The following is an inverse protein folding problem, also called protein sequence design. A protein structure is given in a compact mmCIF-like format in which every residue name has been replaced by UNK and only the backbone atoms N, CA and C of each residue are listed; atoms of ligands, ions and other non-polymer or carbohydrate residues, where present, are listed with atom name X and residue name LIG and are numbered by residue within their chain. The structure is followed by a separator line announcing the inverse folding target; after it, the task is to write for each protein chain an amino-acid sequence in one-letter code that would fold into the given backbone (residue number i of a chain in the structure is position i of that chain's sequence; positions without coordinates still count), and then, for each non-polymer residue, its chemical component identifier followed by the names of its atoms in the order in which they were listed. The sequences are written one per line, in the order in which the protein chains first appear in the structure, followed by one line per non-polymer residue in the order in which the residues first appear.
data_IF_334748840941
#
_entry.id   IF_334748840941
#
_cell.length_a   1.000
_cell.length_b   1.000
_cell.length_c   1.000
_cell.angle_alpha   90.00
_cell.angle_beta   90.00
_cell.angle_gamma   90.00
#
_symmetry.space_group_name_H-M   'P 1'
#
loop_
_entity.id
_entity.type
_entity.pdbx_description
1 polymer ?
#
# COMPACT_ATOMS: atom_id res chain seq x y z
N UNK A 1 18.16 40.09 -27.29
CA UNK A 1 17.67 39.18 -27.14
C UNK A 1 18.15 37.71 -27.22
N UNK A 2 18.34 37.30 -25.87
CA UNK A 2 17.23 36.66 -25.09
C UNK A 2 17.41 35.13 -25.79
N UNK A 3 17.57 34.00 -25.44
CA UNK A 3 16.91 33.15 -24.24
C UNK A 3 18.02 33.04 -23.50
N UNK A 4 17.51 32.61 -22.13
CA UNK A 4 18.46 32.25 -20.82
C UNK A 4 17.49 30.69 -20.44
N UNK A 5 18.67 29.53 -20.59
CA UNK A 5 18.40 28.26 -20.20
C UNK A 5 17.65 28.49 -18.84
N UNK A 6 16.95 27.78 -18.30
CA UNK A 6 15.92 28.22 -17.58
C UNK A 6 15.93 26.72 -16.74
N UNK A 7 16.83 26.43 -15.98
CA UNK A 7 16.97 25.29 -15.30
C UNK A 7 15.99 24.90 -14.42
N UNK A 8 15.10 24.37 -14.23
CA UNK A 8 14.27 23.77 -12.87
C UNK A 8 14.52 23.21 -12.12
N UNK A 9 15.18 24.27 -11.28
CA UNK A 9 15.40 23.49 -9.76
C UNK A 9 14.23 22.73 -9.52
N UNK A 10 13.98 21.59 -9.63
CA UNK A 10 13.20 20.58 -8.77
C UNK A 10 13.47 20.76 -7.08
N UNK A 11 12.33 21.18 -6.52
CA UNK A 11 12.49 21.26 -5.25
C UNK A 11 12.77 20.13 -4.39
N UNK A 12 14.13 20.11 -3.74
CA UNK A 12 14.49 18.96 -2.71
C UNK A 12 14.21 18.95 -1.29
N UNK A 13 12.98 19.32 -0.90
CA UNK A 13 12.20 19.61 -0.29
C UNK A 13 11.09 18.69 -0.42
N UNK A 14 10.67 18.56 -1.75
CA UNK A 14 9.38 17.78 -1.88
C UNK A 14 10.13 16.10 -2.06
N UNK A 15 11.49 16.36 -2.46
CA UNK A 15 12.38 14.62 -2.63
C UNK A 15 12.72 14.22 -1.16
N UNK A 16 12.86 15.50 -0.01
CA UNK A 16 12.96 14.91 1.30
C UNK A 16 11.97 14.29 1.51
N UNK A 17 10.68 14.73 1.80
CA UNK A 17 9.24 14.43 1.93
C UNK A 17 8.92 13.05 1.21
N UNK A 18 9.34 13.04 0.07
CA UNK A 18 9.13 11.55 -0.59
C UNK A 18 9.97 10.74 -0.73
N UNK A 19 11.67 11.28 0.02
CA UNK A 19 12.50 10.12 0.05
C UNK A 19 11.62 9.01 1.12
N UNK A 20 11.77 7.92 0.05
CA UNK A 20 11.22 6.50 0.18
C UNK A 20 12.07 6.11 1.31
N UNK A 21 11.66 6.34 2.90
CA UNK A 21 11.99 5.76 4.27
C UNK A 21 11.84 4.57 3.07
N UNK A 22 13.06 3.93 3.13
CA UNK A 22 13.42 2.24 2.87
C UNK A 22 12.53 1.98 4.98
N UNK A 23 11.78 1.83 4.85
CA UNK A 23 10.89 1.08 5.70
C UNK A 23 11.86 -0.09 6.25
N UNK A 24 12.71 0.18 7.36
CA UNK A 24 13.32 -1.27 7.56
C UNK A 24 13.05 -2.34 8.03
N UNK A 25 13.03 -3.37 7.40
CA UNK A 25 12.47 -4.71 8.05
C UNK A 25 12.96 -4.55 9.94
N UNK A 26 11.53 -4.36 10.03
CA UNK A 26 11.07 -4.36 11.48
C UNK A 26 10.76 -5.61 12.19
N UNK A 27 11.55 -6.00 13.47
CA UNK A 27 11.16 -7.27 13.87
C UNK A 27 9.97 -7.74 14.24
N UNK A 28 9.20 -8.55 14.13
CA UNK A 28 8.02 -8.84 13.87
C UNK A 28 6.84 -8.42 15.30
N UNK A 29 7.93 -8.62 16.22
CA UNK A 29 6.81 -8.16 17.01
C UNK A 29 6.92 -6.29 17.26
N UNK A 30 7.75 -6.01 16.90
CA UNK A 30 7.48 -4.30 16.78
C UNK A 30 6.22 -3.82 15.30
N UNK A 31 6.73 -4.81 14.19
CA UNK A 31 5.51 -4.51 13.65
C UNK A 31 3.66 -4.01 13.66
N UNK A 32 3.86 -5.39 14.22
CA UNK A 32 2.44 -5.85 15.38
C UNK A 32 1.89 -4.55 16.12
N UNK A 33 2.83 -3.93 17.00
CA UNK A 33 2.43 -3.17 18.24
C UNK A 33 2.23 -1.41 17.22
N UNK A 34 3.07 -1.41 16.13
CA UNK A 34 3.10 -0.16 15.40
C UNK A 34 1.89 -0.54 14.30
N UNK A 35 1.42 -2.09 13.89
CA UNK A 35 0.46 -1.68 13.48
C UNK A 35 -0.89 -1.54 14.29
N UNK A 36 -0.93 -1.91 15.43
CA UNK A 36 -2.21 -1.45 16.42
C UNK A 36 -2.51 -0.25 16.67
N UNK A 37 -0.99 0.25 16.86
CA UNK A 37 -0.82 2.16 16.94
C UNK A 37 -1.63 2.78 15.67
N UNK A 38 -1.16 2.24 14.18
CA UNK A 38 -2.44 3.09 13.08
C UNK A 38 -3.53 2.49 13.02
N UNK A 39 -3.66 1.16 12.92
CA UNK A 39 -5.59 0.99 13.08
C UNK A 39 -6.22 1.74 13.72
N UNK A 40 -5.45 1.46 15.31
CA UNK A 40 -6.45 2.45 16.11
C UNK A 40 -6.31 4.26 15.69
N UNK A 41 -5.78 4.52 15.55
CA UNK A 41 -5.33 5.97 15.19
C UNK A 41 -6.60 5.87 13.85
N UNK A 42 -6.68 5.36 12.87
CA UNK A 42 -7.31 5.38 11.77
C UNK A 42 -9.30 5.26 12.42
N UNK A 43 -9.17 4.62 13.16
CA UNK A 43 -10.29 3.93 13.76
C UNK A 43 -11.07 5.13 14.52
N UNK A 44 -10.26 6.16 15.12
CA UNK A 44 -10.03 7.65 15.81
C UNK A 44 -10.46 8.63 14.92
N UNK A 45 -9.80 8.90 13.97
CA UNK A 45 -9.55 10.10 13.50
C UNK A 45 -10.46 10.03 12.04
N UNK A 46 -11.30 8.96 11.81
CA UNK A 46 -11.51 9.42 10.33
C UNK A 46 -10.85 8.89 9.45
N UNK A 47 -11.08 8.29 7.87
CA UNK A 47 -10.09 8.39 6.62
C UNK A 47 -10.15 9.08 5.41
N UNK A 48 -8.63 9.57 5.27
CA UNK A 48 -8.35 9.60 3.71
C UNK A 48 -8.28 8.98 2.43
N UNK A 49 -8.77 8.78 1.73
CA UNK A 49 -8.64 7.54 0.58
C UNK A 49 -7.15 8.50 0.30
N UNK A 50 -6.22 7.43 0.33
CA UNK A 50 -4.88 7.80 -0.58
C UNK A 50 -5.14 7.10 -1.91
N UNK A 51 -5.45 7.04 -3.11
CA UNK A 51 -5.56 6.61 -4.51
C UNK A 51 -4.52 5.74 -4.50
N UNK A 52 -4.78 4.26 -4.64
CA UNK A 52 -3.79 3.03 -4.71
C UNK A 52 -2.72 3.99 -5.91
N UNK A 53 -1.45 3.67 -5.59
CA UNK A 53 -0.33 4.11 -6.20
C UNK A 53 0.34 2.90 -7.44
N UNK A 54 0.32 3.53 -8.44
CA UNK A 54 0.56 3.17 -9.73
C UNK A 54 2.08 2.16 -9.95
N UNK A 55 2.49 1.72 -8.80
CA UNK A 55 3.38 0.75 -9.02
C UNK A 55 3.37 -0.21 -9.37
N UNK A 56 2.30 -1.10 -9.18
CA UNK A 56 1.80 -2.20 -9.46
C UNK A 56 1.82 -2.37 -11.29
N UNK A 57 0.83 -1.63 -11.52
CA UNK A 57 0.79 -1.27 -12.86
C UNK A 57 1.59 -0.95 -13.62
N UNK A 58 2.84 0.29 -13.26
CA UNK A 58 3.88 0.52 -13.82
C UNK A 58 5.10 -1.18 -14.15
N UNK A 59 5.07 -1.63 -13.02
CA UNK A 59 5.74 -2.85 -12.83
C UNK A 59 5.37 -3.75 -14.01
N UNK A 60 3.77 -4.15 -14.05
CA UNK A 60 3.72 -5.28 -14.61
C UNK A 60 3.27 -4.62 -16.12
N UNK A 61 3.06 -3.47 -16.36
CA UNK A 61 3.12 -2.72 -17.74
C UNK A 61 4.36 -2.86 -18.40
N UNK A 62 5.99 -2.58 -17.55
CA UNK A 62 7.11 -3.02 -18.13
C UNK A 62 7.36 -4.51 -18.55
N UNK A 63 6.59 -5.61 -17.94
CA UNK A 63 7.14 -6.71 -18.23
C UNK A 63 5.71 -7.50 -18.91
N UNK A 64 5.06 -6.90 -20.01
CA UNK A 64 3.78 -7.31 -20.34
C UNK A 64 3.85 -8.79 -20.98
N UNK A 65 5.28 -8.89 -21.89
CA UNK A 65 6.11 -10.05 -22.38
C UNK A 65 6.44 -11.07 -21.95
N UNK A 66 7.14 -10.45 -20.31
CA UNK A 66 8.01 -11.25 -19.65
C UNK A 66 7.27 -12.55 -18.94
N UNK A 67 7.69 -13.64 -18.54
CA UNK A 67 7.57 -14.80 -17.76
C UNK A 67 8.46 -14.53 -16.25
N UNK A 68 7.92 -14.30 -15.54
CA UNK A 68 7.81 -14.14 -14.04
C UNK A 68 7.47 -14.72 -12.87
N UNK A 69 8.40 -15.21 -12.03
CA UNK A 69 7.94 -16.31 -11.26
C UNK A 69 7.53 -15.42 -9.73
N UNK A 70 6.29 -15.72 -9.31
CA UNK A 70 5.79 -14.95 -8.75
C UNK A 70 4.99 -15.90 -7.31
N UNK A 71 4.47 -14.98 -6.46
CA UNK A 71 3.75 -15.33 -5.33
C UNK A 71 2.72 -14.41 -5.26
N UNK A 72 1.17 -15.40 -5.46
CA UNK A 72 0.13 -14.23 -5.37
C UNK A 72 -0.30 -14.32 -3.64
N UNK A 73 -0.59 -13.26 -3.19
CA UNK A 73 -1.60 -13.27 -1.57
C UNK A 73 -2.92 -12.88 -2.03
N UNK A 74 -3.96 -13.67 -1.21
CA UNK A 74 -4.92 -13.40 -0.93
C UNK A 74 -5.48 -12.68 0.33
N UNK A 75 -5.98 -11.79 1.01
CA UNK A 75 -6.28 -11.92 1.88
C UNK A 75 -7.46 -11.38 2.39
N UNK A 76 -8.53 -11.46 3.40
CA UNK A 76 -10.07 -10.94 3.54
C UNK A 76 -9.87 -10.77 4.87
N UNK A 77 -10.66 -9.84 4.97
CA UNK A 77 -10.83 -9.52 6.63
C UNK A 77 -12.84 -10.85 7.08
N UNK A 78 -12.24 -11.41 8.15
CA UNK A 78 -12.99 -12.70 8.64
C UNK A 78 -14.37 -11.54 8.93
N UNK A 79 -15.88 -12.39 8.78
CA UNK A 79 -16.68 -11.60 9.26
C UNK A 79 -17.17 -10.28 8.76
N UNK A 80 -16.64 -10.14 7.31
CA UNK A 80 -16.89 -8.70 7.05
C UNK A 80 -18.30 -8.83 7.08
N UNK A 81 -19.39 -9.74 6.52
CA UNK A 81 -20.52 -10.00 5.54
C UNK A 81 -21.14 -9.71 6.94
N UNK A 82 -21.39 -10.51 8.00
CA UNK A 82 -21.78 -9.95 9.43
C UNK A 82 -21.67 -8.32 9.33
N UNK A 83 -20.18 -7.96 9.84
CA UNK A 83 -20.17 -6.30 10.29
C UNK A 83 -20.65 -5.65 8.95
N UNK A 84 -20.78 -5.82 8.01
CA UNK A 84 -21.66 -4.90 6.69
C UNK A 84 -22.91 -5.06 7.39
N UNK A 85 -24.00 -6.38 7.34
CA UNK A 85 -25.23 -5.97 7.55
C UNK A 85 -25.58 -5.82 8.72
N UNK A 86 -24.74 -5.49 10.21
CA UNK A 86 -25.21 -5.30 11.08
C UNK A 86 -24.84 -3.68 11.64
N UNK A 87 -24.07 -3.06 11.20
CA UNK A 87 -23.10 -2.24 10.97
C UNK A 87 -23.64 -0.77 10.45
N UNK A 88 -23.36 0.43 11.33
CA UNK A 88 -23.48 1.55 10.16
C UNK A 88 -22.68 1.75 8.87
N UNK A 89 -23.06 2.12 7.61
CA UNK A 89 -21.83 1.82 6.24
C UNK A 89 -20.99 2.98 6.78
N UNK A 90 -20.63 4.03 7.39
CA UNK A 90 -19.80 4.63 7.69
C UNK A 90 -19.23 3.97 8.66
N UNK A 91 -19.27 3.40 9.61
CA UNK A 91 -18.69 2.51 10.78
C UNK A 91 -17.60 1.27 10.28
N UNK A 92 -18.40 0.44 8.73
CA UNK A 92 -18.24 -0.54 7.95
C UNK A 92 -16.94 -0.30 7.16
N UNK A 93 -17.31 0.95 6.65
CA UNK A 93 -16.13 1.89 5.55
C UNK A 93 -14.81 2.01 6.07
N UNK A 94 -14.55 2.45 7.30
CA UNK A 94 -13.34 2.68 8.45
C UNK A 94 -12.53 1.35 8.73
N UNK A 95 -14.06 0.34 9.04
CA UNK A 95 -12.86 -0.60 8.96
C UNK A 95 -12.01 -1.70 7.97
N UNK A 96 -12.82 -1.75 7.06
CA UNK A 96 -12.77 -2.23 5.59
C UNK A 96 -11.33 -1.31 4.95
N UNK A 97 -11.57 0.09 5.11
CA UNK A 97 -10.28 1.02 4.82
C UNK A 97 -9.23 0.71 5.52
N UNK A 98 -9.42 0.57 6.48
CA UNK A 98 -8.53 0.65 7.56
C UNK A 98 -7.61 -1.24 7.80
N UNK A 99 -8.18 -1.88 7.12
CA UNK A 99 -7.40 -3.10 6.90
C UNK A 99 -6.74 -3.37 5.87
N UNK A 100 -7.42 -2.86 4.53
CA UNK A 100 -7.02 -2.53 3.20
C UNK A 100 -5.62 -2.19 3.38
N UNK A 101 -5.54 -0.51 4.41
CA UNK A 101 -4.03 -0.19 4.53
C UNK A 101 -3.46 -0.50 5.29
N UNK A 102 -3.59 -1.33 5.86
CA UNK A 102 -2.40 -2.20 6.67
C UNK A 102 -2.17 -3.02 6.13
N UNK A 103 -2.83 -3.81 5.18
CA UNK A 103 -2.12 -5.17 4.04
C UNK A 103 -1.61 -4.29 3.09
N UNK A 104 -1.54 -3.28 2.58
CA UNK A 104 -0.93 -2.46 1.46
C UNK A 104 0.43 -1.82 2.21
N UNK A 105 0.47 -1.62 3.16
CA UNK A 105 1.34 -0.84 3.85
C UNK A 105 2.79 -2.24 4.37
N UNK A 106 1.93 -3.63 5.10
CA UNK A 106 2.98 -4.59 5.06
C UNK A 106 3.41 -5.01 3.82
N UNK A 107 2.82 -5.72 2.18
CA UNK A 107 3.14 -6.15 1.20
C UNK A 107 4.00 -4.46 0.63
N UNK A 108 4.12 -3.94 0.71
CA UNK A 108 5.23 -2.99 0.19
C UNK A 108 5.88 -2.61 0.89
N UNK A 109 5.99 -2.82 2.51
CA UNK A 109 7.46 -3.11 3.41
C UNK A 109 8.31 -4.27 3.55
N UNK A 110 7.38 -5.24 3.11
CA UNK A 110 7.59 -6.70 2.10
C UNK A 110 8.44 -6.69 0.72
N UNK A 111 8.56 -5.22 0.04
CA UNK A 111 8.59 -5.39 -1.12
C UNK A 111 7.90 -5.68 -2.23
N UNK A 112 6.77 -6.61 -1.90
CA UNK A 112 5.53 -6.76 -2.74
C UNK A 112 4.68 -5.56 -3.94
N UNK A 113 4.22 -6.24 -3.87
CA UNK A 113 3.34 -5.17 -5.10
C UNK A 113 1.68 -5.58 -4.70
N UNK A 114 0.85 -4.59 -3.93
CA UNK A 114 -0.48 -4.59 -4.11
C UNK A 114 -1.37 -4.22 -5.90
N UNK A 115 -2.27 -5.55 -6.01
CA UNK A 115 -2.54 -5.75 -7.23
C UNK A 115 -3.73 -5.16 -7.49
N UNK A 116 -4.89 -5.13 -6.66
CA UNK A 116 -6.15 -4.72 -6.21
C UNK A 116 -6.54 -5.54 -4.84
N UNK A 117 -7.96 -4.05 -4.62
CA UNK A 117 -8.73 -4.05 -3.73
C UNK A 117 -9.84 -4.94 -4.07
N UNK A 118 -10.41 -5.87 -3.36
CA UNK A 118 -11.97 -6.17 -3.91
C UNK A 118 -12.90 -6.41 -2.91
N UNK A 119 -13.81 -5.51 -2.20
CA UNK A 119 -14.49 -5.43 -1.23
C UNK A 119 -13.53 -4.83 0.14
N UNK A 120 -14.04 -6.03 1.04
CA UNK A 120 -12.89 -6.87 2.08
C UNK A 120 -11.21 -6.96 1.70
N UNK A 121 -11.11 -7.81 0.27
CA UNK A 121 -10.09 -8.69 0.24
C UNK A 121 -8.89 -7.66 -0.38
N UNK A 122 -8.21 -7.87 0.17
CA UNK A 122 -6.40 -7.29 -0.35
C UNK A 122 -6.11 -8.72 -1.29
N UNK A 123 -5.39 -7.75 -2.57
CA UNK A 123 -4.41 -8.91 -3.48
C UNK A 123 -3.37 -8.41 -4.02
N UNK A 124 -2.24 -9.08 -3.19
CA UNK A 124 -0.62 -8.61 -3.42
C UNK A 124 -0.08 -9.74 -3.70
N UNK A 125 1.04 -9.05 -4.64
CA UNK A 125 2.33 -10.29 -4.98
C UNK A 125 3.45 -10.21 -4.72
N UNK A 126 4.39 -11.03 -5.06
CA UNK A 126 5.59 -10.84 -4.54
C UNK A 126 6.33 -11.77 -5.79
N UNK A 127 7.35 -10.95 -6.63
CA UNK A 127 8.18 -11.19 -7.35
C UNK A 127 9.24 -12.02 -6.53
N UNK A 128 9.64 -13.34 -7.12
CA UNK A 128 10.84 -13.87 -7.17
C UNK A 128 11.55 -13.58 -7.74
N UNK A 129 12.87 -12.64 -6.84
CA UNK A 129 14.32 -12.28 -7.24
C UNK A 129 15.21 -13.40 -7.68
N UNK A 130 14.96 -14.02 -9.32
CA UNK A 130 16.17 -15.44 -9.58
C UNK A 130 17.38 -15.10 -9.08
N UNK A 131 17.89 -14.39 -8.40
CA UNK A 131 19.19 -14.06 -8.03
C UNK A 131 19.58 -14.96 -6.62
N UNK A 132 20.20 -16.29 -7.53
CA UNK A 132 21.01 -17.09 -6.13
C UNK A 132 22.29 -17.12 -6.40
#
# INVERSE_FOLDING_TARGET
MTEKENTKKGNTVVDMLLSRHAEKTLDSETMIVETQKRVWGALKKGYEYSGVVDESERFLRKHVFSKLDMVVLYVDLVGSTTMALEMPAEKIAIIISSFAQEMAAVIRQHNGFVLKFVGDAVIGYFVADNNS
#
